data_IF_315829051325
#
_entry.id   IF_315829051325
#
_cell.length_a   1.000
_cell.length_b   1.000
_cell.length_c   1.000
_cell.angle_alpha   90.00
_cell.angle_beta   90.00
_cell.angle_gamma   90.00
#
_symmetry.space_group_name_H-M   'P 1'
#
loop_
_entity.id
_entity.type
_entity.pdbx_description
1 polymer ?
#
# COMPACT_ATOMS: atom_id res chain seq x y z
N UNK A 1 13.95 15.53 1.24
CA UNK A 1 13.36 15.00 1.70
C UNK A 1 11.68 15.58 0.82
N UNK A 2 10.79 15.31 -0.33
CA UNK A 2 10.13 15.77 -0.47
C UNK A 2 8.30 15.43 0.34
N UNK A 3 7.91 16.44 0.53
CA UNK A 3 6.58 15.84 1.35
C UNK A 3 5.20 15.95 1.00
N UNK A 4 4.16 15.20 0.86
CA UNK A 4 2.65 15.10 0.62
C UNK A 4 2.13 16.82 -0.11
N UNK A 5 2.88 17.58 1.16
CA UNK A 5 2.40 19.11 0.72
C UNK A 5 2.90 19.37 -0.89
N UNK A 6 4.59 18.58 -0.88
CA UNK A 6 5.03 19.23 -2.11
C UNK A 6 4.25 19.21 -3.76
N UNK A 7 3.75 17.74 -3.46
CA UNK A 7 3.09 16.97 -4.57
C UNK A 7 1.15 17.70 -4.56
N UNK A 8 1.04 18.76 -4.04
CA UNK A 8 -0.23 19.40 -3.70
C UNK A 8 -0.04 20.63 -4.42
N UNK A 9 0.98 21.43 -4.46
CA UNK A 9 1.13 22.28 -4.94
C UNK A 9 1.42 22.80 -6.56
N UNK A 10 1.88 21.50 -7.06
CA UNK A 10 2.06 21.55 -9.00
C UNK A 10 0.88 22.13 -9.57
N UNK A 11 -0.32 22.15 -9.33
CA UNK A 11 -1.45 21.67 -10.43
C UNK A 11 -2.58 23.06 -9.99
N UNK A 12 -2.37 23.87 -9.34
CA UNK A 12 -2.99 24.94 -9.55
C UNK A 12 -3.02 26.19 -10.40
N UNK A 13 -2.66 26.29 -11.67
CA UNK A 13 -2.70 27.28 -12.25
C UNK A 13 -3.54 26.89 -13.71
N UNK A 14 -4.88 27.06 -13.65
CA UNK A 14 -5.67 26.63 -14.63
C UNK A 14 -7.15 27.27 -14.57
N UNK A 15 -7.07 28.76 -15.30
CA UNK A 15 -7.93 29.45 -15.23
C UNK A 15 -8.79 29.07 -16.54
N UNK A 16 -10.12 28.48 -16.24
CA UNK A 16 -10.87 27.80 -17.26
C UNK A 16 -12.07 26.48 -16.73
N UNK A 17 -11.92 26.54 -15.52
CA UNK A 17 -12.49 25.28 -14.73
C UNK A 17 -14.62 25.44 -14.88
N UNK A 18 -14.95 25.27 -15.98
CA UNK A 18 -16.20 25.33 -15.89
C UNK A 18 -16.61 24.08 -15.39
N UNK A 19 -17.90 23.96 -14.58
CA UNK A 19 -18.32 23.41 -13.92
C UNK A 19 -18.36 21.77 -14.05
N UNK A 20 -18.50 21.50 -15.28
CA UNK A 20 -18.53 20.02 -15.79
C UNK A 20 -16.74 19.84 -15.87
N UNK A 21 -15.62 20.17 -15.84
CA UNK A 21 -14.49 19.93 -15.52
C UNK A 21 -13.66 19.98 -14.23
N UNK A 22 -14.64 20.47 -13.29
CA UNK A 22 -14.56 20.11 -11.80
C UNK A 22 -14.58 18.94 -11.82
N UNK A 23 -15.94 18.07 -11.95
CA UNK A 23 -16.11 16.82 -11.70
C UNK A 23 -14.95 15.57 -11.64
N UNK A 24 -14.54 16.57 -13.24
CA UNK A 24 -13.60 15.21 -13.73
C UNK A 24 -11.96 15.28 -12.76
N UNK A 25 -11.16 16.74 -12.69
CA UNK A 25 -10.01 17.25 -12.15
C UNK A 25 -10.62 16.38 -10.61
N UNK A 26 -11.72 16.47 -9.75
CA UNK A 26 -11.61 15.96 -8.34
C UNK A 26 -11.57 14.46 -8.78
N UNK A 27 -11.71 13.64 -9.56
CA UNK A 27 -12.22 12.74 -9.29
C UNK A 27 -10.49 11.84 -10.24
N UNK A 28 -9.75 12.67 -11.16
CA UNK A 28 -8.94 12.51 -11.17
C UNK A 28 -7.86 12.47 -10.28
N UNK A 29 -7.44 13.62 -9.65
CA UNK A 29 -6.74 13.67 -7.87
C UNK A 29 -6.97 12.84 -7.22
N UNK A 30 -8.54 12.23 -6.82
CA UNK A 30 -8.73 11.26 -5.99
C UNK A 30 -8.53 9.90 -6.45
N UNK A 31 -8.09 9.56 -7.89
CA UNK A 31 -7.38 8.61 -8.48
C UNK A 31 -6.33 8.13 -8.29
N UNK A 32 -5.04 9.41 -8.23
CA UNK A 32 -3.84 9.64 -7.97
C UNK A 32 -3.47 9.26 -6.90
N UNK A 33 -4.09 9.70 -5.55
CA UNK A 33 -4.15 10.19 -4.15
C UNK A 33 -4.08 8.49 -4.03
N UNK A 34 -5.39 7.98 -4.37
CA UNK A 34 -5.41 6.39 -4.28
C UNK A 34 -4.14 5.83 -4.73
N UNK A 35 -3.78 6.05 -6.20
CA UNK A 35 -2.46 5.22 -6.24
C UNK A 35 -1.28 5.26 -4.90
N UNK A 36 -0.95 7.09 -5.15
CA UNK A 36 0.01 7.06 -4.27
C UNK A 36 -0.19 6.33 -2.64
N UNK A 37 -1.32 6.48 -2.26
CA UNK A 37 -1.16 5.95 -1.02
C UNK A 37 -1.33 4.35 -1.11
N UNK A 38 -1.46 3.52 -2.16
CA UNK A 38 -1.30 1.95 -2.21
C UNK A 38 0.13 2.17 -2.35
N UNK A 39 0.99 2.49 -3.15
CA UNK A 39 2.64 2.84 -2.77
C UNK A 39 3.16 2.91 -1.39
N UNK A 40 2.56 3.46 -0.82
CA UNK A 40 2.99 3.82 0.48
C UNK A 40 3.02 2.71 1.40
N UNK A 41 1.60 1.96 1.09
CA UNK A 41 1.43 0.96 1.67
C UNK A 41 2.29 -0.18 1.30
N UNK A 42 2.73 -0.27 -0.03
CA UNK A 42 3.90 -1.71 -0.34
C UNK A 42 5.12 -1.15 0.33
N UNK A 43 5.05 -0.15 0.10
CA UNK A 43 6.82 0.24 0.94
C UNK A 43 6.62 -0.29 2.36
N UNK A 44 5.77 0.30 3.28
CA UNK A 44 6.00 -0.08 4.51
C UNK A 44 5.74 -1.25 4.73
N UNK A 45 4.60 -2.54 3.91
CA UNK A 45 5.10 -3.65 3.84
C UNK A 45 6.57 -4.11 3.52
N UNK A 46 7.45 -4.33 2.66
CA UNK A 46 8.37 -4.19 2.06
C UNK A 46 9.82 -4.31 3.01
N UNK A 47 9.44 -2.33 3.68
CA UNK A 47 10.11 -2.75 4.88
C UNK A 47 10.31 -2.89 6.33
N UNK A 48 8.98 -3.45 6.44
CA UNK A 48 8.69 -4.45 7.55
C UNK A 48 8.64 -5.82 7.07
N UNK A 49 9.03 -6.30 6.08
CA UNK A 49 9.80 -7.64 5.44
C UNK A 49 10.73 -7.64 5.54
N UNK A 50 11.77 -6.31 5.48
CA UNK A 50 12.86 -6.39 5.38
C UNK A 50 13.63 -6.42 6.71
N UNK A 51 12.76 -5.47 7.56
CA UNK A 51 13.46 -5.75 9.64
C UNK A 51 12.96 -7.48 9.78
N UNK A 52 12.13 -7.83 9.01
CA UNK A 52 11.96 -9.60 9.67
C UNK A 52 13.17 -10.38 9.31
N UNK A 53 13.25 -10.18 7.81
CA UNK A 53 14.77 -10.55 7.35
C UNK A 53 15.90 -10.46 8.31
N UNK A 54 16.15 -9.34 8.66
CA UNK A 54 17.00 -9.39 9.78
C UNK A 54 16.98 -10.08 10.76
N UNK A 55 15.99 -9.85 11.98
CA UNK A 55 15.71 -10.59 12.82
C UNK A 55 15.17 -12.10 12.92
N UNK A 56 15.41 -12.76 11.58
CA UNK A 56 15.46 -14.00 11.13
C UNK A 56 13.54 -14.41 11.28
N UNK A 57 12.96 -13.63 11.27
CA UNK A 57 11.65 -14.16 11.89
C UNK A 57 10.94 -14.40 10.51
N UNK A 58 11.55 -14.04 8.87
CA UNK A 58 10.95 -13.79 8.20
C UNK A 58 10.14 -15.02 7.76
N UNK A 59 8.93 -15.15 6.73
CA UNK A 59 8.24 -16.68 6.36
C UNK A 59 7.58 -17.03 7.40
N UNK A 60 7.73 -17.09 8.79
CA UNK A 60 6.58 -16.93 9.66
C UNK A 60 4.85 -16.25 9.99
N UNK A 61 4.17 -16.91 10.29
CA UNK A 61 2.74 -16.18 10.42
C UNK A 61 2.92 -15.50 11.82
N UNK A 62 2.64 -14.50 11.77
CA UNK A 62 2.68 -12.96 12.90
C UNK A 62 1.43 -13.45 14.09
N UNK A 63 0.45 -14.09 13.28
CA UNK A 63 -0.32 -14.67 13.91
C UNK A 63 -0.87 -16.08 14.50
N UNK A 64 -0.36 -17.13 14.28
CA UNK A 64 -0.07 -18.19 14.86
C UNK A 64 1.48 -19.12 14.69
N UNK A 65 2.57 -18.28 14.51
CA UNK A 65 3.82 -18.60 14.28
C UNK A 65 4.31 -19.63 13.04
N UNK A 66 3.29 -20.53 12.42
CA UNK A 66 3.24 -21.03 11.70
C UNK A 66 4.00 -21.04 10.55
N UNK A 67 4.52 -21.30 9.42
CA UNK A 67 5.28 -21.45 8.29
C UNK A 67 4.58 -20.18 7.28
N UNK A 68 4.85 -19.70 6.45
CA UNK A 68 4.18 -19.28 5.48
C UNK A 68 5.10 -19.56 4.50
N UNK A 69 3.36 -20.20 3.33
CA UNK A 69 4.13 -21.18 1.92
C UNK A 69 4.68 -20.43 1.26
N UNK A 70 5.84 -20.63 0.73
CA UNK A 70 6.91 -20.58 -0.22
C UNK A 70 6.53 -20.21 -1.08
N UNK A 71 5.48 -20.10 -2.22
CA UNK A 71 4.84 -19.86 -3.00
C UNK A 71 4.07 -18.82 -2.80
N UNK A 72 3.27 -18.41 -1.77
CA UNK A 72 3.09 -16.98 -1.07
C UNK A 72 4.28 -16.46 -1.08
N UNK A 73 4.79 -16.34 -0.53
CA UNK A 73 6.51 -15.15 0.12
C UNK A 73 6.85 -14.99 -1.61
N UNK A 74 6.82 -16.08 -2.19
CA UNK A 74 7.59 -16.06 -4.21
C UNK A 74 6.51 -15.16 -4.68
N UNK A 75 5.32 -15.40 -4.46
CA UNK A 75 4.39 -14.13 -5.25
C UNK A 75 3.85 -12.68 -4.28
N UNK A 76 4.25 -13.24 -3.33
CA UNK A 76 3.85 -11.75 -2.06
C UNK A 76 4.92 -11.43 -0.93
N UNK A 77 5.92 -10.89 -1.07
CA UNK A 77 7.01 -10.85 -0.22
C UNK A 77 6.70 -10.11 0.88
N UNK A 78 6.24 -9.18 0.72
CA UNK A 78 5.27 -8.43 2.02
C UNK A 78 4.20 -9.30 3.09
N UNK A 79 4.29 -10.68 2.12
CA UNK A 79 3.19 -11.27 3.30
C UNK A 79 3.87 -11.62 5.05
N UNK A 80 2.32 -11.23 5.60
CA UNK A 80 2.62 -11.06 7.35
C UNK A 80 1.88 -12.31 7.49
N UNK A 81 1.16 -13.16 7.11
CA UNK A 81 -0.17 -14.21 7.86
C UNK A 81 0.07 -15.04 6.46
N UNK A 82 -0.17 -16.57 7.20
CA UNK A 82 -0.48 -17.47 6.83
C UNK A 82 -2.09 -17.88 6.04
N UNK A 83 -2.35 -18.72 4.74
CA UNK A 83 -3.63 -18.27 4.26
C UNK A 83 -4.42 -18.60 5.25
N UNK A 84 -4.67 -19.27 6.33
CA UNK A 84 -5.93 -20.04 6.97
C UNK A 84 -6.12 -18.44 7.98
N UNK A 85 -4.92 -17.64 8.69
CA UNK A 85 -5.12 -16.75 9.33
C UNK A 85 -5.59 -15.42 8.52
N UNK A 86 -5.08 -15.23 7.23
CA UNK A 86 -5.39 -14.23 6.07
C UNK A 86 -6.97 -14.49 5.94
N UNK A 87 -7.72 -15.57 5.38
CA UNK A 87 -8.89 -16.10 5.49
C UNK A 87 -9.65 -15.80 6.29
N UNK A 88 -9.04 -15.86 7.84
CA UNK A 88 -9.97 -15.83 9.22
C UNK A 88 -10.41 -14.03 9.57
N UNK A 89 -8.57 -13.55 9.01
CA UNK A 89 -9.07 -11.92 8.88
C UNK A 89 -10.03 -11.15 8.15
N UNK A 90 -10.47 -11.84 6.72
CA UNK A 90 -10.98 -11.41 5.27
C UNK A 90 -12.95 -11.21 6.19
N UNK A 91 -12.86 -12.65 6.61
CA UNK A 91 -14.63 -13.00 7.01
C UNK A 91 -14.57 -12.42 8.09
N UNK A 92 -13.88 -11.30 8.88
CA UNK A 92 -14.29 -10.24 10.05
C UNK A 92 -15.24 -9.38 9.66
#
# INVERSE_FOLDING_TARGET
>A
MVTLTDLQQTVSDGSGDDQADAGSKTFEREHEMSLANNRLDLITQIEHALARIADGSYGRCERCGEPIAKARLQAFPGATLCLACKQREERR
#
